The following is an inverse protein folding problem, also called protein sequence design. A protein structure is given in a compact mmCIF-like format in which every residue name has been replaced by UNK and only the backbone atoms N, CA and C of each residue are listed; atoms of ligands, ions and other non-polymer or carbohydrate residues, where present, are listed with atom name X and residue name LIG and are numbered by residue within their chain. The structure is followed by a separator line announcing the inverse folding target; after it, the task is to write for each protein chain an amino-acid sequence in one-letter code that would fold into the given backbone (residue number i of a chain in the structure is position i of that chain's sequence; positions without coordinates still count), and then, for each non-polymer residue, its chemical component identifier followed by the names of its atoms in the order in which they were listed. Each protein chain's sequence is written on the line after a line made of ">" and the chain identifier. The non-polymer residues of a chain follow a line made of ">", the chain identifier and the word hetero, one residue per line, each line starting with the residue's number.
data_IF_001598923517
#
_entry.id   IF_001598923517
#
_cell.length_a   1.000
_cell.length_b   1.000
_cell.length_c   1.000
_cell.angle_alpha   90.00
_cell.angle_beta   90.00
_cell.angle_gamma   90.00
#
_symmetry.space_group_name_H-M   'P 1'
#
loop_
_entity.id
_entity.type
_entity.pdbx_description
1 polymer ?
#
# COMPACT_ATOMS: atom_id res chain seq x y z
N UNK A 1 -14.53 -9.40 -84.00
CA UNK A 1 -13.23 -9.66 -84.40
C UNK A 1 -11.89 -8.78 -84.34
N UNK A 2 -10.75 -9.29 -83.57
CA UNK A 2 -10.07 -8.96 -83.07
C UNK A 2 -9.18 -7.75 -83.87
N UNK A 3 -8.67 -6.87 -83.10
CA UNK A 3 -7.57 -6.10 -83.59
C UNK A 3 -6.48 -5.17 -82.46
N UNK A 4 -5.90 -5.80 -82.64
CA UNK A 4 -4.23 -4.69 -82.16
C UNK A 4 -4.43 -3.98 -80.90
N UNK A 5 -3.63 -5.05 -80.37
CA UNK A 5 -2.35 -4.05 -78.97
C UNK A 5 -1.40 -3.26 -79.92
N UNK A 6 -2.04 -1.88 -79.36
CA UNK A 6 -1.03 -1.15 -79.86
C UNK A 6 -0.33 -0.85 -79.01
N UNK A 7 0.98 -1.81 -79.14
CA UNK A 7 2.37 -1.60 -78.53
C UNK A 7 3.51 -0.58 -78.85
N UNK A 8 3.42 0.84 -78.78
CA UNK A 8 4.00 1.68 -79.24
C UNK A 8 5.79 1.74 -78.52
N UNK A 9 6.52 1.55 -79.70
CA UNK A 9 7.97 1.07 -79.68
C UNK A 9 8.66 2.59 -79.54
N UNK A 10 9.61 2.84 -78.27
CA UNK A 10 10.01 4.31 -78.52
C UNK A 10 11.65 3.43 -77.97
N UNK A 11 12.60 4.05 -79.60
CA UNK A 11 13.60 3.30 -79.11
C UNK A 11 14.38 4.74 -78.51
N UNK A 12 14.80 4.79 -77.34
CA UNK A 12 16.28 5.60 -76.70
C UNK A 12 16.83 5.00 -77.40
N UNK A 13 18.41 5.99 -77.79
CA UNK A 13 19.95 5.67 -77.51
C UNK A 13 20.23 5.25 -76.87
N UNK A 14 20.48 4.10 -76.60
CA UNK A 14 21.45 3.26 -75.48
C UNK A 14 20.94 1.69 -75.39
N UNK A 15 21.36 0.63 -75.78
CA UNK A 15 21.03 -0.36 -76.07
C UNK A 15 20.43 -1.58 -75.39
N UNK A 16 19.33 -0.64 -74.23
CA UNK A 16 18.65 -1.21 -73.01
C UNK A 16 16.98 -0.88 -73.13
N UNK A 17 16.14 -1.92 -73.91
CA UNK A 17 14.71 -1.58 -74.35
C UNK A 17 14.20 -1.67 -72.51
N UNK A 18 14.07 -1.01 -71.62
CA UNK A 18 13.27 -0.89 -71.09
C UNK A 18 11.95 -1.10 -71.29
N UNK A 19 10.98 -1.94 -71.28
CA UNK A 19 9.38 -2.12 -71.07
C UNK A 19 8.86 -1.62 -69.81
N UNK A 20 8.69 -0.26 -70.43
CA UNK A 20 7.54 0.86 -69.65
C UNK A 20 6.66 0.19 -69.28
N UNK A 21 5.91 -1.12 -68.73
CA UNK A 21 4.56 -1.49 -68.22
C UNK A 21 3.44 0.05 -68.38
N UNK A 22 2.87 0.46 -69.59
CA UNK A 22 2.10 1.84 -69.31
C UNK A 22 0.86 1.04 -68.68
N UNK A 23 0.15 0.35 -67.26
CA UNK A 23 -0.91 0.15 -66.92
C UNK A 23 -1.37 1.04 -66.55
N UNK A 24 -2.65 0.74 -67.87
CA UNK A 24 -3.92 2.10 -67.54
C UNK A 24 -4.71 1.73 -65.90
N UNK A 25 -4.71 3.15 -65.16
CA UNK A 25 -5.06 3.17 -63.99
C UNK A 25 -6.31 2.28 -63.22
N UNK A 26 -7.57 2.01 -64.53
CA UNK A 26 -8.56 0.86 -64.49
C UNK A 26 -8.13 -0.23 -64.00
N UNK A 27 -6.55 -0.96 -63.66
CA UNK A 27 -6.62 -2.15 -63.66
C UNK A 27 -6.16 -2.44 -62.71
N UNK A 28 -5.80 -1.33 -61.61
CA UNK A 28 -5.13 -1.72 -60.46
C UNK A 28 -6.36 -1.94 -59.05
N UNK A 29 -6.01 -2.68 -57.82
CA UNK A 29 -7.53 -3.62 -57.32
C UNK A 29 -7.75 -1.80 -56.52
N UNK A 30 -9.11 -1.62 -56.05
CA UNK A 30 -9.81 -0.51 -56.19
C UNK A 30 -9.38 0.44 -54.91
N UNK A 31 -8.49 -0.75 -54.09
CA UNK A 31 -8.04 -0.55 -52.54
C UNK A 31 -6.95 0.43 -52.76
N UNK A 32 -5.99 0.20 -54.13
CA UNK A 32 -4.72 0.51 -54.15
C UNK A 32 -5.10 1.36 -54.70
N UNK A 33 -5.88 2.03 -55.84
CA UNK A 33 -6.80 3.15 -56.38
C UNK A 33 -7.11 4.17 -55.27
N UNK A 34 -7.46 3.84 -54.17
CA UNK A 34 -8.51 4.58 -53.21
C UNK A 34 -7.49 5.42 -52.19
N UNK A 35 -5.81 4.66 -52.37
CA UNK A 35 -4.61 5.10 -51.53
C UNK A 35 -3.83 6.13 -52.32
N UNK A 36 -4.21 5.86 -53.55
CA UNK A 36 -3.07 6.81 -54.34
C UNK A 36 -4.20 7.99 -54.91
N UNK A 37 -5.68 7.84 -54.76
CA UNK A 37 -6.55 9.02 -55.20
C UNK A 37 -6.78 10.45 -53.99
N UNK A 38 -6.44 9.85 -52.51
CA UNK A 38 -6.52 10.29 -51.88
C UNK A 38 -5.54 11.13 -51.39
N UNK A 39 -5.88 12.58 -51.32
CA UNK A 39 -4.60 13.45 -51.00
C UNK A 39 -4.27 13.36 -49.53
N UNK A 40 -5.29 13.40 -48.51
CA UNK A 40 -5.49 13.38 -47.18
C UNK A 40 -4.81 11.86 -46.84
N UNK A 41 -4.63 10.81 -47.61
CA UNK A 41 -3.91 9.95 -46.69
C UNK A 41 -2.34 9.87 -47.52
N UNK A 42 -2.14 10.62 -48.36
CA UNK A 42 -0.43 11.08 -48.35
C UNK A 42 0.13 11.54 -47.30
N UNK A 43 -0.69 12.82 -46.42
CA UNK A 43 -0.34 13.59 -46.17
C UNK A 43 0.23 13.11 -44.12
N UNK A 44 0.08 11.61 -44.26
CA UNK A 44 -0.02 11.33 -42.64
C UNK A 44 0.59 10.09 -42.96
N UNK A 45 1.93 9.78 -42.97
CA UNK A 45 2.66 8.47 -42.88
C UNK A 45 3.31 9.03 -41.83
N UNK A 46 2.72 8.55 -40.42
CA UNK A 46 3.73 9.27 -39.14
C UNK A 46 4.86 8.35 -39.16
N UNK A 47 6.35 8.43 -38.15
CA UNK A 47 7.04 7.95 -38.34
C UNK A 47 6.87 6.36 -37.40
N UNK A 48 5.92 5.91 -37.23
CA UNK A 48 5.70 4.86 -36.80
C UNK A 48 5.78 3.70 -38.17
N UNK A 49 4.80 4.67 -39.20
CA UNK A 49 4.35 3.98 -40.39
C UNK A 49 5.47 4.10 -41.08
N UNK A 50 6.58 4.78 -41.23
CA UNK A 50 7.73 4.87 -42.03
C UNK A 50 8.55 3.91 -41.30
N UNK A 51 8.71 3.70 -39.62
CA UNK A 51 9.67 2.69 -39.38
C UNK A 51 8.85 1.41 -39.70
N UNK A 52 7.41 0.73 -39.91
CA UNK A 52 7.18 -0.57 -40.10
C UNK A 52 7.50 -0.21 -41.70
N UNK A 53 6.99 0.05 -42.65
CA UNK A 53 7.63 0.48 -43.87
C UNK A 53 8.99 0.02 -44.37
N UNK A 54 9.68 0.71 -43.33
CA UNK A 54 11.44 0.55 -43.59
C UNK A 54 11.70 -1.30 -43.06
N UNK A 55 11.07 -1.41 -41.79
CA UNK A 55 11.50 -2.81 -41.38
C UNK A 55 10.81 -4.21 -42.10
N UNK A 56 9.54 -3.91 -42.92
CA UNK A 56 9.20 -4.78 -43.95
C UNK A 56 9.97 -5.16 -45.35
N UNK A 57 10.26 -3.52 -45.95
CA UNK A 57 10.39 -3.60 -47.24
C UNK A 57 12.36 -3.42 -47.16
N UNK A 58 12.96 -2.96 -46.09
CA UNK A 58 14.06 -2.75 -45.94
C UNK A 58 14.53 -0.90 -46.58
N UNK A 59 15.41 -1.19 -47.59
CA UNK A 59 16.26 0.07 -48.26
C UNK A 59 15.09 0.09 -49.72
N UNK A 60 14.24 -0.99 -49.79
CA UNK A 60 13.42 -0.79 -50.86
C UNK A 60 12.09 0.20 -50.97
N UNK A 61 11.42 0.48 -49.41
CA UNK A 61 10.50 0.99 -48.74
C UNK A 61 11.18 2.61 -49.79
N UNK A 62 12.25 2.97 -50.05
CA UNK A 62 12.57 4.46 -49.97
C UNK A 62 12.64 5.62 -48.96
N UNK A 63 12.52 4.84 -47.40
CA UNK A 63 12.79 5.65 -46.55
C UNK A 63 14.11 5.40 -46.17
N UNK A 64 14.82 6.95 -45.99
CA UNK A 64 16.12 6.96 -45.28
C UNK A 64 16.19 6.76 -43.99
N UNK A 65 17.13 6.12 -44.01
CA UNK A 65 17.00 5.60 -42.15
C UNK A 65 17.90 6.46 -41.75
N UNK A 66 18.29 7.62 -41.49
CA UNK A 66 18.60 8.49 -40.78
C UNK A 66 17.21 9.54 -39.85
N UNK A 67 16.14 9.54 -40.58
CA UNK A 67 14.67 9.75 -40.12
C UNK A 67 14.06 8.92 -39.49
N UNK A 68 14.84 7.77 -39.11
CA UNK A 68 13.99 6.73 -38.67
C UNK A 68 14.10 6.80 -37.01
N UNK A 69 15.46 7.66 -36.75
CA UNK A 69 15.99 8.00 -35.47
C UNK A 69 14.91 9.17 -34.72
N UNK A 70 14.95 9.30 -33.32
CA UNK A 70 14.43 10.20 -32.90
C UNK A 70 14.85 11.89 -33.49
N UNK A 71 14.09 12.85 -32.99
CA UNK A 71 14.67 13.98 -33.47
C UNK A 71 15.28 14.08 -32.30
N UNK A 72 16.46 15.08 -32.41
CA UNK A 72 17.24 16.29 -30.75
C UNK A 72 16.20 16.58 -29.98
N UNK A 73 14.89 17.13 -30.18
CA UNK A 73 14.09 17.28 -28.79
C UNK A 73 13.23 15.95 -28.67
N UNK A 74 13.02 15.38 -29.21
CA UNK A 74 11.83 13.99 -28.44
C UNK A 74 13.42 13.48 -27.78
N UNK A 75 14.58 13.37 -27.96
CA UNK A 75 15.98 12.92 -27.22
C UNK A 75 15.91 13.72 -26.41
N UNK A 76 15.62 14.95 -25.92
CA UNK A 76 15.47 16.05 -25.01
C UNK A 76 14.53 15.84 -23.67
N UNK A 77 13.49 15.21 -24.44
CA UNK A 77 12.17 15.40 -23.48
C UNK A 77 12.42 13.73 -22.92
N UNK A 78 12.77 12.99 -23.56
CA UNK A 78 13.03 11.33 -23.40
C UNK A 78 14.22 11.15 -21.57
N UNK A 79 15.04 12.37 -22.18
CA UNK A 79 15.98 11.75 -21.15
C UNK A 79 16.21 13.24 -19.96
N UNK A 80 14.78 13.95 -20.35
CA UNK A 80 14.57 14.66 -19.17
C UNK A 80 13.10 13.61 -18.14
N UNK A 81 12.29 12.47 -19.16
CA UNK A 81 11.69 11.80 -17.82
C UNK A 81 12.69 11.13 -17.62
N UNK A 82 13.67 10.50 -18.37
CA UNK A 82 14.59 9.47 -17.40
C UNK A 82 15.48 9.62 -16.62
N UNK A 83 15.50 11.12 -16.30
CA UNK A 83 16.10 11.46 -15.02
C UNK A 83 14.70 11.79 -14.39
N UNK A 84 13.60 11.94 -14.46
CA UNK A 84 12.70 12.24 -13.09
C UNK A 84 12.05 11.27 -12.92
N UNK A 85 11.81 10.33 -13.61
CA UNK A 85 11.45 9.09 -12.94
C UNK A 85 12.13 7.82 -12.56
N UNK A 86 13.67 8.18 -13.13
CA UNK A 86 14.44 6.64 -12.90
C UNK A 86 15.63 7.21 -12.45
N UNK A 87 15.94 7.48 -11.16
CA UNK A 87 17.47 7.88 -10.31
C UNK A 87 17.91 6.99 -10.19
N UNK A 88 19.16 7.72 -10.45
CA UNK A 88 20.58 6.30 -10.31
C UNK A 88 21.10 5.43 -9.64
N UNK A 89 21.21 4.51 -9.70
CA UNK A 89 21.75 3.52 -8.87
C UNK A 89 22.61 4.24 -7.42
N UNK A 90 23.41 5.06 -7.57
CA UNK A 90 24.31 5.81 -6.15
C UNK A 90 22.80 6.45 -5.69
N UNK A 91 22.04 7.24 -6.63
CA UNK A 91 20.75 7.86 -5.84
C UNK A 91 20.15 6.95 -5.04
N UNK A 92 19.75 5.91 -5.61
CA UNK A 92 19.15 4.68 -4.95
C UNK A 92 19.69 3.94 -3.90
N UNK A 93 21.07 3.78 -3.60
CA UNK A 93 21.88 3.57 -2.11
C UNK A 93 21.92 3.81 -1.37
N UNK A 94 21.90 5.56 -1.90
CA UNK A 94 22.12 6.66 -0.54
C UNK A 94 20.66 6.88 0.05
N UNK A 95 19.90 6.70 -0.34
CA UNK A 95 17.93 6.45 -0.25
C UNK A 95 17.98 5.24 0.79
N UNK A 96 18.91 4.00 0.38
CA UNK A 96 18.23 2.76 1.07
C UNK A 96 19.46 3.12 2.31
N UNK A 97 20.68 3.87 2.41
CA UNK A 97 21.05 3.99 4.01
C UNK A 97 20.40 4.55 4.76
N UNK A 98 20.11 5.34 4.15
CA UNK A 98 19.54 6.99 4.68
C UNK A 98 18.41 6.16 5.00
N UNK A 99 17.56 5.22 5.13
CA UNK A 99 16.16 4.87 5.20
C UNK A 99 16.57 3.21 6.31
N UNK A 100 17.69 2.78 5.94
CA UNK A 100 18.48 1.75 7.29
C UNK A 100 18.90 2.67 8.40
N UNK A 101 19.49 4.03 8.17
CA UNK A 101 19.67 4.34 9.34
C UNK A 101 18.65 4.91 10.43
N UNK A 102 17.54 5.59 9.58
CA UNK A 102 16.65 6.21 10.38
C UNK A 102 15.81 4.65 11.16
N UNK A 103 15.60 3.83 10.39
CA UNK A 103 14.88 2.76 10.71
C UNK A 103 15.57 2.06 12.21
N UNK A 104 16.42 1.87 12.26
CA UNK A 104 18.34 1.59 13.13
C UNK A 104 17.41 2.23 14.19
N UNK A 105 17.43 3.50 14.02
CA UNK A 105 18.03 4.74 14.92
C UNK A 105 16.40 4.46 15.80
N UNK A 106 15.22 4.20 14.72
CA UNK A 106 13.81 4.19 15.99
C UNK A 106 13.85 3.05 16.52
N UNK A 107 14.28 1.70 15.99
CA UNK A 107 14.19 0.73 16.26
C UNK A 107 15.08 0.83 17.95
N UNK A 108 16.44 1.46 17.69
CA UNK A 108 16.89 1.47 18.91
C UNK A 108 16.20 2.30 20.20
N UNK A 109 15.44 3.25 19.54
CA UNK A 109 14.67 4.52 20.24
C UNK A 109 13.35 3.71 21.56
N UNK A 110 13.11 2.83 20.66
CA UNK A 110 12.05 1.72 20.71
C UNK A 110 12.82 0.51 21.80
N UNK A 111 13.56 0.12 21.57
CA UNK A 111 14.30 -0.67 22.49
C UNK A 111 14.73 -0.13 23.85
N UNK A 112 15.24 1.19 24.13
CA UNK A 112 15.75 1.72 25.11
C UNK A 112 14.34 1.93 25.34
N UNK A 113 13.34 2.29 25.13
CA UNK A 113 11.79 2.82 26.06
C UNK A 113 11.36 1.36 26.57
N UNK A 114 11.56 0.10 25.77
CA UNK A 114 11.03 -0.76 26.50
C UNK A 114 12.05 -1.43 27.61
N UNK A 115 13.12 -1.15 27.70
CA UNK A 115 13.73 -1.62 28.71
C UNK A 115 13.76 -0.38 30.00
N UNK A 116 13.66 0.35 29.49
CA UNK A 116 13.78 1.38 30.70
C UNK A 116 11.46 1.08 31.50
N UNK A 117 11.33 0.79 30.86
CA UNK A 117 9.55 0.48 31.27
C UNK A 117 9.76 -1.11 31.67
N UNK A 118 10.40 -1.90 31.38
CA UNK A 118 10.55 -3.43 31.69
C UNK A 118 11.08 -2.92 33.02
N UNK A 119 11.73 -2.30 33.05
CA UNK A 119 12.26 -1.99 34.66
C UNK A 119 12.07 -1.32 35.60
N UNK A 120 10.95 -0.84 35.46
CA UNK A 120 10.15 -0.20 36.31
C UNK A 120 8.63 -1.64 36.54
N UNK A 121 8.72 -1.82 35.97
CA UNK A 121 7.57 -3.18 35.63
C UNK A 121 7.11 -3.90 37.12
N UNK A 122 8.72 -4.70 38.08
CA UNK A 122 8.67 -5.50 39.08
C UNK A 122 8.00 -4.65 39.83
N UNK A 123 8.29 -3.30 40.25
CA UNK A 123 7.63 -2.15 41.25
C UNK A 123 6.36 -1.91 41.07
N UNK A 124 5.38 -1.84 39.45
CA UNK A 124 4.07 -1.48 39.33
C UNK A 124 3.80 -2.80 39.42
N UNK A 125 4.22 -4.26 39.34
CA UNK A 125 3.24 -5.39 39.53
C UNK A 125 3.51 -5.60 41.20
N UNK A 126 4.18 -5.04 41.89
CA UNK A 126 4.26 -5.31 43.57
C UNK A 126 2.74 -3.96 44.02
N UNK A 127 3.25 -2.57 43.23
CA UNK A 127 1.91 -1.84 43.60
C UNK A 127 0.57 -2.71 43.15
N UNK A 128 0.46 -3.28 42.38
CA UNK A 128 -0.86 -3.53 42.20
C UNK A 128 -1.08 -4.83 42.99
N UNK A 129 -0.42 -5.75 42.86
CA UNK A 129 -0.79 -6.62 44.04
C UNK A 129 -1.58 -6.24 45.89
N UNK A 130 -0.35 -5.31 46.32
CA UNK A 130 -0.71 -4.83 47.56
C UNK A 130 -1.78 -3.75 47.31
N UNK A 131 -2.50 -3.04 46.10
CA UNK A 131 -3.48 -1.83 45.36
C UNK A 131 -5.01 -3.46 45.90
N UNK A 132 -4.65 -4.53 45.36
CA UNK A 132 -5.52 -5.65 44.49
C UNK A 132 -6.09 -6.35 46.34
N UNK A 133 -4.99 -6.45 46.67
CA UNK A 133 -5.08 -7.07 48.34
C UNK A 133 -5.84 -6.20 49.39
N UNK A 134 -5.39 -4.54 49.18
CA UNK A 134 -6.19 -3.95 50.19
C UNK A 134 -7.01 -3.98 49.47
N UNK A 135 -7.97 -3.72 48.37
CA UNK A 135 -9.39 -3.67 47.65
C UNK A 135 -10.06 -4.85 48.12
N UNK A 136 -9.70 -6.33 47.99
CA UNK A 136 -10.20 -7.63 48.59
C UNK A 136 -10.55 -7.30 50.34
N UNK A 137 -9.32 -7.04 50.99
CA UNK A 137 -9.39 -6.67 52.11
C UNK A 137 -10.72 -5.70 52.53
N UNK A 138 -10.42 -4.20 52.35
CA UNK A 138 -11.99 -4.10 52.18
C UNK A 138 -13.49 -4.11 51.60
N UNK A 139 -13.56 -4.52 50.61
CA UNK A 139 -14.59 -5.78 50.56
C UNK A 139 -14.91 -6.51 51.37
N UNK A 140 -14.30 -7.47 51.83
CA UNK A 140 -14.22 -8.42 52.44
C UNK A 140 -15.17 -7.88 54.19
N UNK A 141 -14.42 -6.68 54.51
CA UNK A 141 -14.32 -5.90 56.10
C UNK A 141 -15.70 -5.55 55.73
N UNK A 142 -16.08 -4.54 54.54
CA UNK A 142 -17.49 -4.14 54.20
C UNK A 142 -18.85 -5.24 54.07
N UNK A 143 -18.04 -6.06 53.64
CA UNK A 143 -19.22 -7.50 53.13
C UNK A 143 -19.62 -7.89 54.90
N UNK A 144 -18.56 -8.10 55.74
CA UNK A 144 -19.01 -8.17 57.47
C UNK A 144 -19.84 -7.22 58.01
N UNK A 145 -19.32 -5.97 57.71
CA UNK A 145 -20.29 -5.25 58.23
C UNK A 145 -21.52 -4.91 58.01
N UNK A 146 -21.41 -5.55 56.04
CA UNK A 146 -22.95 -5.64 56.00
C UNK A 146 -23.36 -6.59 56.11
N UNK A 147 -23.13 -7.46 56.74
CA UNK A 147 -24.15 -9.14 56.92
C UNK A 147 -24.80 -8.85 57.38
N UNK A 148 -26.29 -9.28 57.46
CA UNK A 148 -27.18 -9.37 58.15
C UNK A 148 -27.25 -9.81 59.29
N UNK A 149 -27.69 -8.51 60.36
CA UNK A 149 -27.27 -9.29 61.71
C UNK A 149 -28.91 -10.58 61.92
N UNK A 150 -29.13 -11.53 62.85
CA UNK A 150 -30.26 -12.05 62.67
C UNK A 150 -31.55 -12.33 63.38
N UNK A 151 -31.04 -10.88 63.94
CA UNK A 151 -32.27 -10.27 64.64
C UNK A 151 -32.78 -9.18 63.89
N UNK A 152 -32.25 -8.44 62.86
CA UNK A 152 -33.41 -7.51 61.90
C UNK A 152 -33.48 -8.18 60.39
N UNK A 153 -34.36 -7.74 60.05
CA UNK A 153 -34.51 -8.53 58.24
C UNK A 153 -34.09 -7.59 57.54
N UNK A 154 -33.53 -6.57 57.49
CA UNK A 154 -32.28 -5.23 56.48
C UNK A 154 -30.86 -5.21 57.24
N UNK A 155 -30.01 -4.78 56.61
CA UNK A 155 -28.52 -4.96 56.85
C UNK A 155 -28.76 -3.75 57.74
N UNK A 156 -28.22 -3.33 58.64
CA UNK A 156 -28.10 -2.50 59.38
C UNK A 156 -26.58 -2.17 59.91
N UNK A 157 -26.09 -0.71 59.79
CA UNK A 157 -24.56 -0.24 59.84
C UNK A 157 -24.31 -0.61 61.64
N UNK A 158 -23.10 -0.72 61.72
CA UNK A 158 -22.71 -1.32 63.39
C UNK A 158 -22.91 -0.05 64.07
N UNK A 159 -22.91 1.33 63.69
CA UNK A 159 -23.30 2.20 64.64
C UNK A 159 -24.50 2.48 65.04
N UNK A 160 -25.76 1.96 64.46
CA UNK A 160 -27.08 1.90 65.00
C UNK A 160 -27.71 1.51 66.36
N UNK A 161 -28.38 2.31 67.04
CA UNK A 161 -28.50 2.88 68.45
C UNK A 161 -28.78 0.96 68.74
N UNK A 162 -29.74 1.21 68.08
CA UNK A 162 -30.84 -1.10 68.53
C UNK A 162 -29.66 -1.92 68.17
N UNK A 163 -28.26 -1.84 67.19
CA UNK A 163 -27.58 -2.61 66.59
C UNK A 163 -26.72 -2.56 68.30
N UNK A 164 -26.17 -1.83 69.10
CA UNK A 164 -25.19 -1.24 69.94
C UNK A 164 -25.91 -1.81 71.32
N UNK A 165 -27.60 -1.78 71.36
CA UNK A 165 -28.06 -2.61 72.30
C UNK A 165 -27.90 -4.28 72.29
N UNK A 166 -28.21 -4.74 71.22
CA UNK A 166 -28.60 -6.04 71.21
C UNK A 166 -26.82 -6.84 71.11
N UNK A 167 -25.71 -5.76 70.99
CA UNK A 167 -24.57 -6.47 70.99
C UNK A 167 -23.65 -6.62 72.22
N UNK A 168 -24.40 -5.73 73.21
CA UNK A 168 -24.17 -5.33 74.69
C UNK A 168 -25.04 -6.50 75.21
N UNK A 169 -25.98 -6.93 74.63
CA UNK A 169 -26.68 -7.95 75.35
C UNK A 169 -26.44 -9.60 75.22
N UNK A 170 -25.84 -9.70 74.12
CA UNK A 170 -25.15 -10.50 73.67
C UNK A 170 -23.38 -11.12 74.25
N UNK A 171 -22.74 -10.06 74.53
CA UNK A 171 -21.83 -9.85 74.79
C UNK A 171 -21.89 -10.65 76.75
N UNK A 172 -23.11 -9.78 77.45
CA UNK A 172 -24.02 -10.30 78.43
C UNK A 172 -23.65 -11.70 78.88
N UNK A 173 -24.49 -12.14 77.80
CA UNK A 173 -24.74 -13.83 77.60
C UNK A 173 -23.60 -14.16 77.45
N UNK A 174 -22.50 -14.06 76.75
CA UNK A 174 -21.09 -14.94 76.44
C UNK A 174 -20.23 -15.22 77.77
N UNK A 175 -20.19 -13.32 78.80
CA UNK A 175 -19.54 -13.46 79.70
C UNK A 175 -20.37 -14.31 81.24
N UNK A 176 -22.12 -14.79 80.67
CA UNK A 176 -22.36 -15.16 82.12
C UNK A 176 -22.02 -17.10 81.30
N UNK A 177 -22.21 -17.16 80.30
CA UNK A 177 -22.01 -18.69 79.76
C UNK A 177 -20.45 -19.43 80.13
N UNK A 178 -18.95 -18.20 80.01
CA UNK A 178 -18.20 -18.47 80.51
C UNK A 178 -17.75 -18.44 81.59
N UNK A 179 -18.60 -17.98 82.60
CA UNK A 179 -18.70 -18.10 83.78
C UNK A 179 -19.16 -19.58 84.33
N UNK A 180 -20.37 -19.98 83.62
CA UNK A 180 -20.92 -21.18 84.09
C UNK A 180 -20.36 -22.26 83.54
N UNK A 181 -19.36 -21.90 82.66
CA UNK A 181 -18.56 -23.08 81.92
C UNK A 181 -17.21 -23.50 83.09
N UNK A 182 -16.74 -22.09 83.36
CA UNK A 182 -15.41 -22.39 84.24
C UNK A 182 -15.58 -22.65 85.32
N UNK A 183 -16.81 -22.45 86.04
CA UNK A 183 -17.14 -23.09 87.25
C UNK A 183 -18.00 -24.30 87.67
N UNK A 184 -17.84 -25.40 86.04
CA UNK A 184 -17.75 -26.07 86.46
C UNK A 184 -16.32 -27.17 86.44
#
# INVERSE_FOLDING_TARGET
>A
MNSLLGMTFRQLNSGCCIQVARFHPSRLPDVLMRRLRHERLKQTESLEDKKKAFARFGAASGVDPAELFPTDNMIQEEIKAEYEWWPTLQQMKQEIAEREQTYSAKAELRSKKIAANMAKMPEWIEKHFQQTKKKKDRDSKDAVDNAKIPKFSFVQPPSHPQVMQYMQEKEKEIKENVKANNKR
#
